data_IF_490739292641
#
_entry.id   IF_490739292641
#
_cell.length_a   1.000
_cell.length_b   1.000
_cell.length_c   1.000
_cell.angle_alpha   90.00
_cell.angle_beta   90.00
_cell.angle_gamma   90.00
#
_symmetry.space_group_name_H-M   'P 1'
#
loop_
_entity.id
_entity.type
_entity.pdbx_description
1 polymer ?
#
# COMPACT_ATOMS: atom_id res chain seq x y z
N UNK A 1 65.40 -69.48 -70.74
CA UNK A 1 64.96 -70.09 -69.17
C UNK A 1 64.12 -71.29 -69.11
N UNK A 2 63.91 -72.45 -68.14
CA UNK A 2 63.04 -72.64 -68.12
C UNK A 2 61.89 -72.36 -67.96
N UNK A 3 60.71 -73.04 -68.21
CA UNK A 3 59.38 -72.35 -68.09
C UNK A 3 58.87 -72.46 -66.80
N UNK A 4 59.18 -73.76 -66.00
CA UNK A 4 59.42 -73.90 -64.51
C UNK A 4 59.78 -72.92 -63.10
N UNK A 5 60.91 -71.94 -64.04
CA UNK A 5 61.62 -70.67 -63.32
C UNK A 5 60.19 -69.48 -63.09
N UNK A 6 59.59 -69.39 -64.34
CA UNK A 6 58.53 -68.12 -64.81
C UNK A 6 57.34 -68.29 -63.87
N UNK A 7 56.96 -69.69 -63.60
CA UNK A 7 56.08 -69.94 -62.62
C UNK A 7 56.08 -69.78 -61.65
N UNK A 8 57.39 -70.42 -60.97
CA UNK A 8 57.70 -69.94 -59.68
C UNK A 8 57.57 -68.63 -58.88
N UNK A 9 58.55 -67.76 -59.95
CA UNK A 9 58.49 -66.41 -59.45
C UNK A 9 57.25 -65.59 -59.56
N UNK A 10 56.23 -66.06 -60.88
CA UNK A 10 55.03 -65.63 -60.61
C UNK A 10 53.67 -66.15 -59.59
N UNK A 11 54.54 -66.93 -58.57
CA UNK A 11 53.72 -67.64 -57.67
C UNK A 11 54.10 -66.81 -56.54
N UNK A 12 55.36 -66.71 -56.67
CA UNK A 12 56.09 -65.66 -55.36
C UNK A 12 55.63 -64.58 -55.30
N UNK A 13 55.60 -63.79 -56.32
CA UNK A 13 55.09 -62.21 -56.60
C UNK A 13 53.63 -62.56 -56.50
N UNK A 14 52.77 -63.20 -56.29
CA UNK A 14 51.49 -63.53 -56.28
C UNK A 14 51.13 -63.78 -54.54
N UNK A 15 52.09 -64.48 -53.75
CA UNK A 15 51.56 -64.51 -52.59
C UNK A 15 52.56 -63.49 -51.60
N UNK A 16 53.72 -62.69 -52.12
CA UNK A 16 53.94 -60.91 -51.74
C UNK A 16 53.41 -60.47 -51.62
N UNK A 17 52.39 -60.29 -52.69
CA UNK A 17 51.03 -58.99 -53.24
C UNK A 17 50.10 -59.45 -52.02
N UNK A 18 49.60 -60.91 -51.82
CA UNK A 18 48.53 -61.39 -50.90
C UNK A 18 48.62 -60.76 -49.14
N UNK A 19 50.61 -61.03 -49.05
CA UNK A 19 50.62 -60.34 -47.55
C UNK A 19 50.73 -59.08 -47.70
N UNK A 20 51.55 -58.63 -48.27
CA UNK A 20 50.97 -57.15 -48.62
C UNK A 20 49.69 -56.43 -48.65
N UNK A 21 48.72 -57.24 -49.11
CA UNK A 21 47.35 -56.78 -48.85
C UNK A 21 46.70 -57.37 -47.40
N UNK A 22 47.34 -58.21 -46.91
CA UNK A 22 46.78 -58.45 -45.86
C UNK A 22 47.19 -57.47 -44.56
N UNK A 23 48.42 -57.28 -44.86
CA UNK A 23 48.90 -55.94 -43.60
C UNK A 23 48.42 -54.77 -44.03
N UNK A 24 48.21 -54.69 -45.52
CA UNK A 24 47.95 -53.20 -45.45
C UNK A 24 46.05 -52.60 -44.92
N UNK A 25 45.56 -54.04 -45.08
CA UNK A 25 43.96 -53.88 -44.47
C UNK A 25 43.89 -53.67 -43.40
N UNK A 26 44.81 -54.38 -42.66
CA UNK A 26 45.00 -54.57 -41.14
C UNK A 26 45.29 -53.35 -40.41
N UNK A 27 46.56 -52.46 -41.09
CA UNK A 27 46.84 -51.40 -40.83
C UNK A 27 45.40 -50.24 -40.78
N UNK A 28 44.76 -50.56 -42.27
CA UNK A 28 43.56 -49.21 -42.44
C UNK A 28 42.90 -49.54 -41.61
N UNK A 29 42.22 -50.81 -40.97
CA UNK A 29 41.17 -51.12 -40.42
C UNK A 29 41.91 -50.94 -38.80
N UNK A 30 42.66 -51.10 -38.52
CA UNK A 30 43.63 -50.57 -36.92
C UNK A 30 43.52 -48.47 -36.64
N UNK A 31 43.94 -48.03 -37.92
CA UNK A 31 43.73 -47.01 -38.09
C UNK A 31 41.99 -46.29 -38.51
N UNK A 32 41.37 -46.58 -38.83
CA UNK A 32 39.73 -46.43 -38.97
C UNK A 32 39.30 -46.84 -37.88
N UNK A 33 39.63 -47.73 -36.68
CA UNK A 33 39.31 -48.02 -36.11
C UNK A 33 40.10 -46.46 -34.53
N UNK A 34 40.65 -46.70 -34.63
CA UNK A 34 41.65 -45.68 -33.56
C UNK A 34 41.16 -44.16 -34.01
N UNK A 35 41.01 -43.24 -35.11
CA UNK A 35 40.43 -42.33 -36.01
C UNK A 35 39.06 -42.44 -35.50
N UNK A 36 37.84 -43.26 -35.46
CA UNK A 36 36.90 -43.70 -35.17
C UNK A 36 36.24 -43.35 -33.46
N UNK A 37 37.41 -43.81 -32.90
CA UNK A 37 37.80 -43.58 -31.38
C UNK A 37 37.71 -42.28 -31.06
N UNK A 38 39.05 -41.83 -31.66
CA UNK A 38 39.13 -40.54 -31.49
C UNK A 38 37.99 -39.25 -31.90
N UNK A 39 37.72 -39.47 -32.77
CA UNK A 39 36.53 -38.74 -33.40
C UNK A 39 35.14 -38.66 -32.31
N UNK A 40 34.84 -40.06 -32.66
CA UNK A 40 33.25 -39.79 -31.54
C UNK A 40 33.75 -39.51 -29.88
N UNK A 41 35.13 -39.74 -29.42
CA UNK A 41 35.39 -39.03 -28.04
C UNK A 41 35.36 -37.83 -28.00
N UNK A 42 36.09 -37.31 -29.17
CA UNK A 42 36.18 -35.82 -29.60
C UNK A 42 34.58 -34.73 -29.33
N UNK A 43 33.67 -35.67 -30.37
CA UNK A 43 32.04 -35.39 -30.38
C UNK A 43 31.32 -35.39 -29.59
N UNK A 44 31.66 -36.42 -28.25
CA UNK A 44 31.29 -36.36 -27.21
C UNK A 44 31.42 -35.51 -26.28
N UNK A 45 32.29 -35.16 -26.31
CA UNK A 45 33.23 -34.00 -25.47
C UNK A 45 32.70 -32.54 -25.80
N UNK A 46 32.24 -32.57 -27.29
CA UNK A 46 31.91 -31.74 -27.51
C UNK A 46 30.48 -31.18 -27.27
N UNK A 47 29.73 -32.43 -27.54
CA UNK A 47 28.17 -32.31 -26.82
C UNK A 47 27.98 -31.77 -25.53
N UNK A 48 28.91 -32.39 -24.58
CA UNK A 48 28.78 -32.07 -23.39
C UNK A 48 29.04 -30.68 -22.83
N UNK A 49 30.27 -30.16 -23.37
CA UNK A 49 29.97 -28.72 -23.59
C UNK A 49 29.37 -27.74 -24.21
N UNK A 50 28.55 -27.87 -24.88
CA UNK A 50 27.06 -27.22 -25.41
C UNK A 50 25.78 -27.45 -24.80
N UNK A 51 26.01 -28.68 -24.05
CA UNK A 51 24.97 -28.87 -22.82
C UNK A 51 25.06 -28.32 -22.21
N UNK A 52 26.57 -28.31 -21.30
CA UNK A 52 27.11 -27.21 -20.08
C UNK A 52 26.53 -26.01 -20.17
N UNK A 53 26.82 -25.43 -21.31
CA UNK A 53 26.32 -23.68 -22.42
C UNK A 53 25.46 -23.41 -22.09
N UNK A 54 24.48 -24.90 -22.34
CA UNK A 54 22.92 -24.42 -22.46
C UNK A 54 22.40 -24.08 -21.51
N UNK A 55 22.81 -25.85 -19.95
CA UNK A 55 22.05 -25.01 -19.06
C UNK A 55 22.80 -23.94 -18.20
N UNK A 56 23.91 -23.74 -18.56
CA UNK A 56 24.33 -22.25 -17.82
C UNK A 56 22.99 -21.21 -18.45
N UNK A 57 23.22 -20.96 -19.88
CA UNK A 57 22.03 -20.13 -19.61
C UNK A 57 20.87 -20.26 -19.44
N UNK A 58 20.40 -21.29 -19.45
CA UNK A 58 18.53 -21.44 -19.03
C UNK A 58 18.82 -20.96 -17.15
N UNK A 59 19.74 -21.78 -16.55
CA UNK A 59 20.21 -21.13 -15.32
C UNK A 59 19.96 -19.80 -14.94
N UNK A 60 21.03 -18.96 -15.53
CA UNK A 60 21.01 -17.33 -15.57
C UNK A 60 19.78 -16.90 -15.84
N UNK A 61 18.86 -17.40 -17.06
CA UNK A 61 17.35 -17.15 -17.21
C UNK A 61 16.41 -17.26 -16.21
N UNK A 62 16.46 -18.16 -15.55
CA UNK A 62 16.14 -19.04 -14.56
C UNK A 62 16.26 -17.79 -12.97
N UNK A 63 17.49 -17.24 -12.93
CA UNK A 63 17.84 -16.48 -11.70
C UNK A 63 17.30 -14.99 -11.99
N UNK A 64 17.82 -14.67 -13.20
CA UNK A 64 17.21 -13.14 -13.37
C UNK A 64 15.01 -13.49 -13.22
N UNK A 65 14.77 -14.45 -13.90
CA UNK A 65 13.10 -14.06 -13.46
C UNK A 65 12.66 -14.43 -11.98
N UNK A 66 14.01 -15.12 -11.07
CA UNK A 66 13.31 -14.94 -9.48
C UNK A 66 13.80 -13.83 -8.90
N UNK A 67 14.42 -13.23 -9.50
CA UNK A 67 15.28 -11.64 -8.71
C UNK A 67 14.06 -11.11 -9.58
N UNK A 68 13.24 -10.61 -10.54
CA UNK A 68 12.14 -9.59 -10.78
C UNK A 68 11.32 -10.06 -10.00
N UNK A 69 10.90 -11.59 -10.03
CA UNK A 69 10.07 -11.96 -8.86
C UNK A 69 9.78 -11.16 -7.55
N UNK A 70 11.00 -11.49 -7.38
CA UNK A 70 11.23 -11.35 -5.49
C UNK A 70 11.13 -9.71 -5.82
N UNK A 71 11.69 -9.27 -6.48
CA UNK A 71 11.69 -7.44 -6.69
C UNK A 71 9.65 -7.11 -6.96
N UNK A 72 9.57 -7.77 -7.14
CA UNK A 72 7.90 -7.11 -7.72
C UNK A 72 7.33 -7.28 -6.44
N UNK A 73 7.36 -9.02 -5.82
CA UNK A 73 6.58 -9.27 -4.99
C UNK A 73 6.83 -8.31 -3.66
N UNK A 74 8.43 -7.55 -3.30
CA UNK A 74 8.95 -6.56 -2.48
C UNK A 74 7.91 -5.93 -2.29
N UNK A 75 7.67 -4.95 -4.13
CA UNK A 75 6.68 -3.75 -4.30
C UNK A 75 5.23 -3.75 -3.69
N UNK A 76 5.10 -5.37 -3.78
CA UNK A 76 3.31 -5.11 -3.71
C UNK A 76 3.58 -5.26 -1.90
N UNK A 77 4.29 -5.99 -1.68
CA UNK A 77 4.43 -5.90 0.10
C UNK A 77 4.60 -4.34 0.80
N UNK A 78 5.34 -3.96 -0.04
CA UNK A 78 5.43 -2.33 0.38
C UNK A 78 4.05 -1.54 0.44
N UNK A 79 3.47 -1.48 -1.29
CA UNK A 79 1.95 -0.97 -1.56
C UNK A 79 1.29 -1.65 -0.08
N UNK A 80 0.87 -2.67 -0.23
CA UNK A 80 0.15 -3.42 1.21
C UNK A 80 0.58 -2.40 2.51
N UNK A 81 2.17 -2.44 2.80
CA UNK A 81 2.20 -1.94 4.18
C UNK A 81 1.76 -0.40 4.73
N UNK A 82 1.99 0.06 2.81
CA UNK A 82 1.56 1.47 2.94
C UNK A 82 -0.05 2.00 3.25
N UNK A 83 -0.49 0.77 2.31
CA UNK A 83 -2.30 1.01 2.70
C UNK A 83 -2.55 0.48 3.87
N UNK A 84 -2.41 -0.40 4.49
CA UNK A 84 -2.26 -0.73 6.11
C UNK A 84 -1.99 0.26 6.84
N UNK A 85 -0.63 0.94 6.55
CA UNK A 85 -0.66 2.53 7.90
C UNK A 85 -1.26 3.63 7.36
N UNK A 86 -1.60 3.83 6.38
CA UNK A 86 -2.81 4.67 5.87
C UNK A 86 -4.32 4.56 6.85
N UNK A 87 -4.51 3.05 6.82
CA UNK A 87 -5.23 2.71 6.91
C UNK A 87 -5.85 3.00 8.81
N UNK A 88 -4.48 2.35 9.35
CA UNK A 88 -4.02 2.62 10.78
C UNK A 88 -4.46 4.16 10.99
N UNK A 89 -3.75 5.10 10.32
CA UNK A 89 -3.55 6.39 10.44
C UNK A 89 -5.02 7.32 10.46
N UNK A 90 -5.78 6.68 9.12
CA UNK A 90 -7.18 7.14 9.32
C UNK A 90 -8.24 6.75 10.63
N UNK A 91 -7.94 5.41 10.99
CA UNK A 91 -8.26 5.06 12.08
C UNK A 91 -8.16 5.73 13.25
N UNK A 92 -6.74 6.13 13.63
CA UNK A 92 -6.17 6.73 14.93
C UNK A 92 -6.95 8.40 15.12
N UNK A 93 -6.83 8.60 13.73
CA UNK A 93 -7.70 10.18 13.51
C UNK A 93 -9.44 10.09 14.06
N UNK A 94 -9.89 8.61 13.76
CA UNK A 94 -11.21 8.64 14.07
C UNK A 94 -12.21 8.52 15.07
N UNK A 95 -10.60 7.45 16.25
CA UNK A 95 -10.76 7.24 17.55
C UNK A 95 -10.70 7.74 18.70
N UNK A 96 -10.10 9.76 18.25
CA UNK A 96 -9.86 10.51 19.18
C UNK A 96 -10.54 12.01 18.37
N UNK A 97 -11.78 11.86 19.07
CA UNK A 97 -12.59 13.56 18.68
C UNK A 97 -12.68 14.33 19.32
N UNK A 98 -12.53 15.56 19.38
CA UNK A 98 -12.58 16.52 20.11
C UNK A 98 -13.07 16.64 21.22
N UNK A 99 -14.50 15.93 21.53
CA UNK A 99 -15.29 15.38 22.34
C UNK A 99 -14.19 14.97 23.88
N UNK A 100 -13.54 14.01 23.05
CA UNK A 100 -12.37 13.41 23.81
C UNK A 100 -11.20 13.73 24.34
N UNK A 101 -10.91 14.99 23.39
CA UNK A 101 -10.04 16.39 24.23
C UNK A 101 -10.95 16.96 25.40
N UNK A 102 -11.85 17.53 25.04
CA UNK A 102 -12.53 18.23 26.12
C UNK A 102 -12.84 17.30 27.56
N UNK A 103 -13.29 16.20 27.16
CA UNK A 103 -13.46 14.77 28.46
C UNK A 103 -11.36 15.45 28.86
N UNK A 104 -10.83 14.68 28.37
CA UNK A 104 -9.15 14.64 29.03
C UNK A 104 -9.29 16.50 30.19
N UNK A 105 -9.47 17.32 28.94
CA UNK A 105 -9.05 18.86 29.36
C UNK A 105 -9.81 18.94 30.91
N UNK A 106 -11.28 18.53 31.27
CA UNK A 106 -12.17 17.95 32.19
C UNK A 106 -11.42 17.33 33.04
N UNK A 107 -10.71 15.98 32.95
CA UNK A 107 -10.34 15.22 33.85
C UNK A 107 -8.58 15.97 34.70
N UNK A 108 -7.59 16.53 33.46
CA UNK A 108 -6.83 17.09 34.01
C UNK A 108 -7.51 18.36 35.28
N UNK A 109 -8.17 19.01 34.75
CA UNK A 109 -8.82 19.99 36.53
C UNK A 109 -9.62 19.33 37.24
N UNK A 110 -9.66 17.96 37.06
CA UNK A 110 -10.25 17.79 38.90
C UNK A 110 -8.80 16.96 39.27
N UNK A 111 -8.16 16.15 38.26
CA UNK A 111 -6.68 16.14 38.89
C UNK A 111 -5.87 17.10 40.01
N UNK A 112 -6.15 18.12 38.98
CA UNK A 112 -5.19 19.47 39.79
C UNK A 112 -5.91 20.02 40.92
N UNK A 113 -7.32 19.60 40.79
CA UNK A 113 -7.79 20.21 42.32
C UNK A 113 -7.90 18.94 43.50
N UNK A 114 -8.71 17.70 43.18
CA UNK A 114 -7.90 16.72 43.47
C UNK A 114 -6.19 16.77 44.45
N UNK A 115 -5.42 17.43 43.82
CA UNK A 115 -4.28 16.89 43.88
C UNK A 115 -4.14 18.32 45.19
N UNK A 116 -4.87 19.71 44.97
CA UNK A 116 -4.98 20.38 46.29
C UNK A 116 -5.81 20.14 47.77
N UNK A 117 -6.94 19.36 47.50
CA UNK A 117 -7.62 19.06 48.20
C UNK A 117 -6.25 18.35 49.06
N UNK A 118 -6.13 16.90 48.47
CA UNK A 118 -4.82 16.09 49.50
C UNK A 118 -3.72 17.08 50.26
N UNK A 119 -3.05 18.18 49.24
CA UNK A 119 -2.24 18.92 49.91
C UNK A 119 -3.07 19.23 51.25
N UNK A 120 -4.02 19.60 50.98
CA UNK A 120 -4.29 20.42 52.14
C UNK A 120 -4.92 19.73 53.30
N UNK A 121 -4.82 18.30 52.75
CA UNK A 121 -5.26 17.33 54.05
C UNK A 121 -3.53 16.59 54.51
N UNK A 122 -3.07 17.29 54.66
CA UNK A 122 -1.69 16.53 54.33
C UNK A 122 -1.23 15.26 54.00
N UNK A 123 -1.64 14.81 52.97
CA UNK A 123 -1.55 13.53 52.17
C UNK A 123 -0.54 14.09 50.94
N UNK A 124 0.53 14.26 51.68
CA UNK A 124 1.69 14.95 50.64
C UNK A 124 1.98 13.87 49.37
N UNK A 125 2.00 12.89 49.72
CA UNK A 125 2.22 11.35 48.70
C UNK A 125 1.64 11.50 47.57
N UNK A 126 0.22 11.34 48.10
CA UNK A 126 -1.13 11.32 47.00
C UNK A 126 -1.15 12.31 46.44
N UNK A 127 -1.05 14.01 46.86
CA UNK A 127 -0.57 15.23 45.86
C UNK A 127 0.15 15.13 44.90
N UNK A 128 1.30 14.23 45.47
CA UNK A 128 2.85 14.69 44.52
C UNK A 128 2.04 13.56 43.15
N UNK A 129 1.83 12.60 43.53
CA UNK A 129 0.99 11.48 42.50
C UNK A 129 0.51 12.21 41.25
N UNK A 130 -0.44 12.76 41.92
CA UNK A 130 -1.87 13.45 41.29
C UNK A 130 -0.76 14.64 40.27
N UNK A 131 -0.17 15.03 41.15
CA UNK A 131 -0.21 16.60 40.32
C UNK A 131 1.14 16.09 39.04
N UNK A 132 1.87 15.05 39.45
CA UNK A 132 2.59 14.38 38.40
C UNK A 132 1.64 13.60 37.06
N UNK A 133 0.60 13.02 37.28
CA UNK A 133 -0.29 12.59 36.55
C UNK A 133 -0.82 13.82 35.71
N UNK A 134 -1.20 14.79 36.46
CA UNK A 134 -2.02 15.83 35.40
C UNK A 134 -0.90 16.43 35.10
N UNK A 135 0.71 16.79 34.92
CA UNK A 135 1.39 17.64 34.10
C UNK A 135 1.45 16.35 32.84
N UNK A 136 1.35 14.62 33.22
CA UNK A 136 1.50 14.05 31.65
C UNK A 136 0.23 14.47 31.20
N UNK A 137 -0.53 14.34 31.54
CA UNK A 137 -2.14 13.91 30.82
C UNK A 137 -1.98 15.84 30.08
N UNK A 138 -1.69 16.76 30.45
CA UNK A 138 -1.44 18.27 30.03
C UNK A 138 -0.37 17.68 28.90
N UNK A 139 0.59 17.30 29.07
CA UNK A 139 1.69 17.15 28.04
C UNK A 139 0.82 16.44 26.71
N UNK A 140 0.53 15.10 27.29
CA UNK A 140 -0.08 14.55 26.35
C UNK A 140 -1.64 15.07 24.97
N UNK A 141 -2.44 15.89 26.01
CA UNK A 141 -3.71 16.75 25.45
C UNK A 141 -2.92 17.92 24.82
N UNK A 142 -1.95 18.40 24.53
CA UNK A 142 -1.41 18.99 23.45
C UNK A 142 -0.35 18.66 22.89
N UNK A 143 0.29 17.52 22.70
CA UNK A 143 0.43 16.84 21.66
C UNK A 143 -0.66 16.36 20.38
N UNK A 144 -1.99 15.68 21.39
CA UNK A 144 -2.90 15.45 20.55
C UNK A 144 -3.77 16.56 19.47
N UNK A 145 -4.03 17.65 20.56
CA UNK A 145 -4.03 19.15 19.65
C UNK A 145 -3.14 19.78 18.63
N UNK A 146 -1.95 19.49 18.41
CA UNK A 146 -1.09 19.57 17.66
C UNK A 146 -1.15 18.62 16.49
N UNK A 147 -1.57 17.18 17.07
CA UNK A 147 -1.98 16.53 15.60
C UNK A 147 -3.28 16.25 15.08
N UNK A 148 -4.01 17.18 15.38
CA UNK A 148 -5.85 17.20 15.12
C UNK A 148 -5.49 18.43 14.44
N UNK A 149 -6.10 17.86 13.04
CA UNK A 149 -6.03 19.42 11.79
C UNK A 149 -6.75 20.58 12.56
N UNK A 150 -6.77 21.65 12.18
CA UNK A 150 -7.65 22.54 12.86
C UNK A 150 -9.07 22.57 12.31
N UNK A 151 -9.90 23.03 13.01
CA UNK A 151 -11.33 23.04 12.81
C UNK A 151 -11.64 23.94 11.44
N UNK A 152 -11.39 24.98 11.84
CA UNK A 152 -11.22 26.31 10.90
C UNK A 152 -11.21 26.29 9.47
N UNK A 153 -10.31 24.82 9.34
CA UNK A 153 -10.24 25.35 7.38
C UNK A 153 -11.61 24.78 7.03
N UNK A 154 -12.35 23.63 7.65
CA UNK A 154 -13.43 23.57 7.14
C UNK A 154 -14.95 24.46 6.98
N UNK A 155 -14.55 25.20 8.14
CA UNK A 155 -15.37 26.25 8.41
C UNK A 155 -15.89 27.77 8.14
N UNK A 156 -14.03 27.36 7.59
CA UNK A 156 -13.88 28.93 7.09
C UNK A 156 -14.10 28.56 5.30
N UNK A 157 -13.71 27.60 5.16
CA UNK A 157 -14.31 26.89 3.67
C UNK A 157 -15.72 27.36 3.68
N UNK A 158 -16.85 26.49 4.25
CA UNK A 158 -17.65 26.87 4.39
C UNK A 158 -18.35 28.13 4.71
N UNK A 159 -17.86 29.12 5.16
CA UNK A 159 -17.91 30.42 5.18
C UNK A 159 -17.51 31.53 3.70
N UNK A 160 -16.94 30.85 3.14
CA UNK A 160 -16.53 31.48 1.95
C UNK A 160 -16.58 31.20 0.49
N UNK A 161 -17.16 29.66 0.66
CA UNK A 161 -18.24 29.13 -0.64
C UNK A 161 -18.80 29.64 -1.21
N UNK A 162 -18.98 30.88 -1.79
CA UNK A 162 -19.84 30.53 -3.13
C UNK A 162 -20.73 29.21 -3.84
N UNK A 163 -22.14 29.60 -3.94
CA UNK A 163 -23.06 28.18 -3.94
C UNK A 163 -22.76 27.62 -5.58
N UNK A 164 -21.53 26.98 -5.31
CA UNK A 164 -20.92 26.23 -6.53
C UNK A 164 -21.74 24.83 -7.18
N UNK A 165 -23.09 24.93 -7.48
CA UNK A 165 -24.07 23.66 -7.48
C UNK A 165 -23.84 22.53 -6.76
N UNK A 166 -23.02 22.41 -6.05
CA UNK A 166 -22.62 21.35 -4.89
C UNK A 166 -23.48 20.63 -3.73
N UNK A 167 -23.47 19.85 -3.21
CA UNK A 167 -24.39 19.42 -2.42
C UNK A 167 -23.68 19.61 -0.63
N UNK A 168 -24.15 19.72 0.29
CA UNK A 168 -23.57 19.60 1.64
C UNK A 168 -24.21 18.55 2.29
N UNK A 169 -23.49 17.69 3.38
CA UNK A 169 -23.97 17.26 4.43
C UNK A 169 -23.68 17.69 5.89
N UNK A 170 -24.99 17.27 6.78
CA UNK A 170 -25.07 17.64 8.35
C UNK A 170 -25.25 16.93 9.09
N UNK A 171 -24.37 15.98 9.61
CA UNK A 171 -24.22 15.48 10.76
C UNK A 171 -25.00 15.60 12.09
N UNK A 172 -25.39 14.70 12.99
CA UNK A 172 -25.31 14.98 14.33
C UNK A 172 -26.42 14.08 14.87
N UNK A 173 -26.33 14.32 16.24
CA UNK A 173 -27.46 12.99 17.40
C UNK A 173 -28.52 13.37 16.65
N UNK A 174 -29.35 11.96 17.09
CA UNK A 174 -30.92 12.17 16.80
C UNK A 174 -31.68 13.40 17.76
N UNK A 175 -32.88 14.14 17.67
CA UNK A 175 -33.35 14.92 17.99
C UNK A 175 -32.51 16.25 18.69
N UNK A 176 -31.03 16.60 18.06
CA UNK A 176 -30.16 17.69 18.06
C UNK A 176 -30.68 18.96 17.11
N UNK A 177 -32.17 18.76 16.32
CA UNK A 177 -33.32 20.44 15.99
C UNK A 177 -32.22 20.67 14.04
N UNK A 178 -31.63 19.67 13.70
CA UNK A 178 -31.47 19.56 12.22
C UNK A 178 -32.46 19.74 11.39
N UNK A 179 -33.47 19.13 11.73
CA UNK A 179 -34.55 19.20 10.78
C UNK A 179 -35.41 20.49 11.30
N UNK A 180 -35.57 20.91 12.24
CA UNK A 180 -35.77 21.91 12.93
C UNK A 180 -35.38 23.87 12.36
N UNK A 181 -33.79 23.30 11.76
CA UNK A 181 -33.18 24.20 11.62
C UNK A 181 -32.64 24.18 10.31
N UNK A 182 -33.15 22.94 9.37
CA UNK A 182 -32.52 22.70 8.17
C UNK A 182 -32.74 24.26 7.40
N UNK A 183 -33.65 25.20 7.44
CA UNK A 183 -33.59 25.75 6.64
C UNK A 183 -32.91 26.81 6.61
N UNK A 184 -32.70 27.46 7.49
CA UNK A 184 -31.49 28.54 8.22
C UNK A 184 -30.30 28.23 7.65
N UNK A 185 -29.99 26.98 7.94
CA UNK A 185 -28.58 26.30 7.68
C UNK A 185 -28.44 26.11 5.88
N UNK A 186 -29.53 25.61 5.35
CA UNK A 186 -29.56 25.61 4.11
C UNK A 186 -29.30 27.47 3.28
N UNK A 187 -29.76 28.34 4.17
CA UNK A 187 -29.70 29.63 3.78
C UNK A 187 -28.49 29.95 3.75
N UNK A 188 -28.30 29.94 4.81
CA UNK A 188 -26.57 30.09 5.40
C UNK A 188 -25.23 29.61 3.98
N UNK A 189 -25.67 28.71 3.37
CA UNK A 189 -24.92 27.48 2.42
C UNK A 189 -24.91 28.32 1.01
N UNK A 190 -26.70 28.35 0.90
CA UNK A 190 -26.87 29.13 -0.49
C UNK A 190 -27.45 27.77 -1.06
N UNK A 191 -28.01 27.01 -0.21
CA UNK A 191 -28.43 25.42 -0.82
C UNK A 191 -30.23 25.97 -1.40
N UNK A 192 -30.68 25.05 -1.90
CA UNK A 192 -32.03 25.36 -2.54
C UNK A 192 -32.86 24.13 -1.79
N UNK A 193 -32.58 22.93 -1.63
CA UNK A 193 -32.88 21.48 -1.89
C UNK A 193 -32.43 21.42 -0.22
N UNK A 194 -33.53 20.68 0.21
CA UNK A 194 -33.05 20.31 1.50
C UNK A 194 -33.97 18.44 1.78
N UNK A 195 -33.03 17.88 1.76
CA UNK A 195 -32.92 16.21 1.81
C UNK A 195 -33.06 15.39 3.60
N UNK A 196 -33.86 15.47 4.02
CA UNK A 196 -34.06 14.94 5.06
C UNK A 196 -33.62 13.21 5.18
N UNK A 197 -33.37 12.86 6.27
CA UNK A 197 -33.38 11.36 6.45
C UNK A 197 -32.47 10.15 5.30
N UNK A 198 -31.09 11.39 5.02
CA UNK A 198 -30.35 10.52 4.20
C UNK A 198 -29.33 9.54 4.93
N UNK A 199 -29.44 8.46 4.20
CA UNK A 199 -28.84 6.91 4.95
C UNK A 199 -27.54 6.98 3.79
N UNK A 200 -26.53 6.41 4.40
CA UNK A 200 -25.20 6.04 3.75
C UNK A 200 -25.95 4.99 2.98
N UNK A 201 -25.41 4.83 1.49
CA UNK A 201 -25.25 4.24 0.30
C UNK A 201 -27.09 4.69 -0.46
N UNK A 202 -27.36 5.93 -0.10
CA UNK A 202 -28.57 6.35 -0.82
C UNK A 202 -27.28 7.11 -1.82
N UNK A 203 -28.34 7.58 -2.98
CA UNK A 203 -27.92 8.53 -4.15
C UNK A 203 -27.04 10.05 -3.48
N UNK A 204 -26.20 10.55 -3.45
CA UNK A 204 -26.14 11.84 -3.22
C UNK A 204 -26.75 12.80 -4.04
N UNK A 205 -27.73 13.79 -3.68
CA UNK A 205 -28.34 14.66 -4.74
C UNK A 205 -26.79 15.31 -5.29
N UNK A 206 -26.98 15.36 -6.67
CA UNK A 206 -25.72 16.11 -7.40
C UNK A 206 -25.94 17.47 -7.26
N UNK A 207 -27.35 18.39 -7.11
CA UNK A 207 -27.55 19.47 -7.05
C UNK A 207 -27.85 20.27 -5.91
N UNK A 208 -26.87 21.28 -5.47
CA UNK A 208 -27.32 22.13 -4.67
C UNK A 208 -28.19 22.25 -3.30
N UNK A 209 -28.20 20.95 -2.60
CA UNK A 209 -28.59 20.38 -1.36
C UNK A 209 -28.17 20.47 0.00
N UNK A 210 -28.69 20.40 0.60
CA UNK A 210 -28.74 20.39 2.40
C UNK A 210 -28.71 18.85 2.51
N UNK A 211 -28.04 18.13 2.84
CA UNK A 211 -28.52 16.64 3.30
C UNK A 211 -28.07 16.54 4.52
N UNK A 212 -29.17 15.84 5.40
CA UNK A 212 -29.22 15.64 6.58
C UNK A 212 -29.22 14.55 7.32
N UNK A 213 -28.36 13.41 7.88
CA UNK A 213 -28.12 13.13 8.40
C UNK A 213 -28.38 12.18 9.87
N UNK A 214 -28.71 11.17 10.21
CA UNK A 214 -28.90 10.65 11.58
C UNK A 214 -27.58 9.51 11.62
N UNK A 215 -27.12 9.45 10.69
CA UNK A 215 -25.38 8.60 11.08
C UNK A 215 -24.28 9.39 11.73
N UNK A 216 -23.85 9.05 12.59
CA UNK A 216 -22.79 9.93 13.45
C UNK A 216 -21.44 9.77 12.16
N UNK A 217 -21.37 10.98 11.60
CA UNK A 217 -20.04 11.12 11.01
C UNK A 217 -19.95 11.17 9.32
N UNK A 218 -18.83 11.94 8.45
CA UNK A 218 -18.82 11.76 7.61
C UNK A 218 -18.74 10.62 6.47
N UNK A 219 -19.85 10.50 6.05
CA UNK A 219 -20.38 9.49 5.57
C UNK A 219 -20.09 9.47 4.17
N UNK A 220 -20.02 8.69 3.14
CA UNK A 220 -19.66 8.53 1.46
C UNK A 220 -20.84 8.78 0.97
N UNK A 221 -21.18 9.49 -0.10
CA UNK A 221 -19.88 9.97 -0.87
C UNK A 221 -18.86 11.75 -0.24
N UNK A 222 -20.02 11.70 0.67
CA UNK A 222 -19.58 13.34 1.15
C UNK A 222 -18.21 13.36 2.00
N UNK A 223 -17.01 13.49 1.80
CA UNK A 223 -15.82 13.89 1.98
C UNK A 223 -15.38 15.16 2.59
N UNK A 224 -15.14 15.89 1.74
CA UNK A 224 -15.35 17.78 1.70
C UNK A 224 -15.99 18.62 2.09
N UNK A 225 -17.61 17.99 2.20
CA UNK A 225 -18.39 19.11 2.84
C UNK A 225 -19.34 18.38 3.41
N UNK A 226 -18.50 18.18 4.98
CA UNK A 226 -19.47 17.22 5.71
C UNK A 226 -19.36 18.60 7.08
N UNK A 227 -20.65 19.12 7.75
CA UNK A 227 -20.62 19.45 8.77
C UNK A 227 -21.41 18.90 9.92
N UNK A 228 -20.48 19.01 10.97
CA UNK A 228 -21.53 18.52 12.27
C UNK A 228 -22.62 19.95 12.54
N UNK A 229 -23.63 19.09 12.83
CA UNK A 229 -25.05 20.19 12.95
C UNK A 229 -24.42 21.69 14.05
N UNK A 230 -23.48 21.67 14.90
CA UNK A 230 -23.21 22.93 15.48
C UNK A 230 -22.04 23.85 14.63
N UNK A 231 -21.23 22.92 13.94
CA UNK A 231 -20.73 23.90 12.96
C UNK A 231 -21.77 24.45 12.13
N UNK A 232 -22.27 23.96 11.59
CA UNK A 232 -23.72 24.41 10.71
C UNK A 232 -24.32 25.97 11.47
N UNK A 233 -24.63 25.78 12.61
CA UNK A 233 -25.29 26.72 13.55
C UNK A 233 -24.38 27.51 13.63
N UNK A 234 -23.06 27.25 13.82
CA UNK A 234 -22.34 28.50 14.52
C UNK A 234 -21.75 29.47 12.79
N UNK A 235 -22.00 28.78 11.60
CA UNK A 235 -22.34 29.43 10.48
C UNK A 235 -23.08 30.23 10.40
N UNK A 236 -24.29 29.44 10.51
CA UNK A 236 -25.59 30.50 10.96
C UNK A 236 -25.55 31.39 11.43
N UNK A 237 -24.73 31.75 12.77
CA UNK A 237 -24.56 32.45 13.72
C UNK A 237 -23.89 33.72 13.19
N UNK A 238 -22.54 33.26 12.61
CA UNK A 238 -21.57 34.15 11.75
C UNK A 238 -22.54 35.20 10.54
N UNK A 239 -23.07 34.06 9.48
CA UNK A 239 -23.85 34.91 8.85
C UNK A 239 -24.65 35.80 8.95
N UNK A 240 -25.57 35.45 10.16
CA UNK A 240 -26.34 36.54 11.03
C UNK A 240 -25.80 37.70 11.12
N UNK A 241 -24.73 37.69 11.96
CA UNK A 241 -24.18 39.33 12.81
C UNK A 241 -23.02 39.35 11.65
N UNK A 242 -23.32 39.46 9.82
CA UNK A 242 -22.94 39.81 9.09
C UNK A 242 -24.36 40.21 7.77
N UNK A 243 -25.37 41.38 8.50
CA UNK A 243 -26.02 41.34 7.53
C UNK A 243 -25.11 42.48 6.63
N UNK A 244 -25.63 42.06 5.28
CA UNK A 244 -25.22 42.52 4.15
C UNK A 244 -24.64 44.04 3.57
N UNK A 245 -23.28 43.93 3.15
CA UNK A 245 -23.03 44.82 2.49
C UNK A 245 -23.25 44.73 1.04
N UNK A 246 -24.12 45.21 0.31
CA UNK A 246 -24.55 45.20 -0.94
C UNK A 246 -25.70 44.30 -1.13
#
# INVERSE_FOLDING_TARGET
MQPITILSLLGAALVLSLICLGLYTRRSAANAFSAGYDHGHSDARQQLVERIRMIEGDLEAQRATETNLRAAHRLDRDAIMRDCDERVAAYARRSLTRDDLTTLRIIDKQLAVAAKTYLNLNLTEQAQHLATASLKLAQLIQQLDAALPPADDILAFAATVQPNGKSWLVYGPPRCGKTTNAKAIAQALGLTEIVDDWQPGMPAPTTKALVLTNHDGPTTPFYRRVLSYEQAMSLVASKAKQPEAA
#
